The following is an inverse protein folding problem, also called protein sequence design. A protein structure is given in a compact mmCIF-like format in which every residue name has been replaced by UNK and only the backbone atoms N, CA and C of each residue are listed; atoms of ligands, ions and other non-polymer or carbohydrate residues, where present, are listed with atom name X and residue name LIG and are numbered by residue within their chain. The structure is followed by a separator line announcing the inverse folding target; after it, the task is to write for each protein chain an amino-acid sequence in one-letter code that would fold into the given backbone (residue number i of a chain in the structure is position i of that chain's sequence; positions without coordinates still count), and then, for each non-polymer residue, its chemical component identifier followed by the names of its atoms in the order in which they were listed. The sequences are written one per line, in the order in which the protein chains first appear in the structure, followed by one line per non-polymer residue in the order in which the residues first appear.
data_IF_483990347262
#
_entry.id   IF_483990347262
#
_cell.length_a   1.000
_cell.length_b   1.000
_cell.length_c   1.000
_cell.angle_alpha   90.00
_cell.angle_beta   90.00
_cell.angle_gamma   90.00
#
_symmetry.space_group_name_H-M   'P 1'
#
loop_
_entity.id
_entity.type
_entity.pdbx_description
1 polymer ?
#
# COMPACT_ATOMS: atom_id res chain seq x y z
N UNK A 1 -15.38 8.21 -30.57
CA UNK A 1 -16.59 9.15 -30.27
C UNK A 1 -18.09 9.26 -31.18
N UNK A 2 -18.89 8.25 -30.65
CA UNK A 2 -19.77 8.56 -31.19
C UNK A 2 -20.44 9.93 -31.00
N UNK A 3 -21.10 10.67 -32.25
CA UNK A 3 -21.83 11.86 -32.53
C UNK A 3 -23.20 11.61 -31.32
N UNK A 4 -23.17 12.34 -30.09
CA UNK A 4 -24.31 12.92 -29.33
C UNK A 4 -24.94 13.99 -29.71
N UNK A 5 -25.96 13.48 -30.41
CA UNK A 5 -27.18 14.34 -30.44
C UNK A 5 -27.50 14.92 -29.33
N UNK A 6 -27.63 16.30 -28.82
CA UNK A 6 -28.15 17.42 -27.74
C UNK A 6 -29.51 17.29 -27.88
N UNK A 7 -30.15 17.00 -28.75
CA UNK A 7 -31.73 16.40 -29.20
C UNK A 7 -31.77 15.40 -28.26
N UNK A 8 -31.33 14.45 -28.39
CA UNK A 8 -31.42 13.09 -27.06
C UNK A 8 -31.58 12.58 -25.82
N UNK A 9 -31.39 14.35 -25.28
CA UNK A 9 -31.64 14.26 -23.62
C UNK A 9 -32.79 15.72 -23.15
N UNK A 10 -33.05 15.55 -21.95
CA UNK A 10 -34.52 15.84 -21.20
C UNK A 10 -33.97 17.09 -21.01
N UNK A 11 -32.91 17.61 -20.68
CA UNK A 11 -32.13 18.67 -20.02
C UNK A 11 -31.06 19.15 -19.92
N UNK A 12 -30.21 20.64 -20.45
CA UNK A 12 -29.06 20.43 -20.31
C UNK A 12 -28.15 20.48 -19.10
N UNK A 13 -28.51 19.78 -18.26
CA UNK A 13 -27.89 19.70 -16.92
C UNK A 13 -27.58 17.65 -17.33
N UNK A 14 -28.43 16.83 -17.71
CA UNK A 14 -27.99 15.20 -18.35
C UNK A 14 -27.37 15.45 -19.53
N UNK A 15 -27.58 16.29 -20.14
CA UNK A 15 -25.93 16.40 -21.32
C UNK A 15 -24.77 16.83 -20.67
N UNK A 16 -24.72 17.38 -19.91
CA UNK A 16 -23.86 17.90 -19.71
C UNK A 16 -22.70 16.69 -18.64
N UNK A 17 -23.72 16.23 -17.74
CA UNK A 17 -23.13 15.12 -16.99
C UNK A 17 -22.78 14.30 -17.70
N UNK A 18 -23.48 13.59 -19.25
CA UNK A 18 -22.64 12.83 -19.77
C UNK A 18 -21.61 13.27 -20.65
N UNK A 19 -21.88 14.89 -21.23
CA UNK A 19 -19.96 14.87 -21.41
C UNK A 19 -18.97 14.71 -20.60
N UNK A 20 -19.19 15.31 -19.57
CA UNK A 20 -18.38 15.12 -18.00
C UNK A 20 -17.81 13.47 -17.91
N UNK A 21 -18.96 12.88 -17.92
CA UNK A 21 -18.61 11.40 -18.00
C UNK A 21 -17.84 10.70 -19.02
N UNK A 22 -18.20 10.80 -20.01
CA UNK A 22 -17.47 10.75 -21.54
C UNK A 22 -15.83 11.67 -21.64
N UNK A 23 -15.46 12.33 -20.80
CA UNK A 23 -14.66 13.08 -20.70
C UNK A 23 -13.66 12.42 -19.90
N UNK A 24 -14.17 12.00 -18.68
CA UNK A 24 -13.95 10.88 -18.03
C UNK A 24 -13.58 9.36 -17.93
N UNK A 25 -14.23 8.86 -18.96
CA UNK A 25 -14.27 7.60 -19.75
C UNK A 25 -12.90 7.96 -20.78
N UNK A 26 -12.67 9.16 -21.93
CA UNK A 26 -11.87 8.88 -22.48
C UNK A 26 -10.43 9.80 -21.62
N UNK A 27 -10.47 10.24 -20.68
CA UNK A 27 -9.24 10.34 -19.99
C UNK A 27 -8.50 9.21 -19.55
N UNK A 28 -9.71 8.72 -18.72
CA UNK A 28 -8.71 6.98 -18.21
C UNK A 28 -8.84 5.96 -19.07
N UNK A 29 -8.93 6.15 -20.14
CA UNK A 29 -8.88 5.12 -21.69
C UNK A 29 -7.55 5.85 -22.22
N UNK A 30 -7.11 6.77 -22.40
CA UNK A 30 -6.12 6.97 -22.70
C UNK A 30 -4.86 6.74 -22.04
N UNK A 31 -4.97 7.32 -20.95
CA UNK A 31 -4.12 7.26 -19.37
C UNK A 31 -3.70 5.62 -19.16
N UNK A 32 -4.58 4.54 -19.92
CA UNK A 32 -4.77 2.84 -19.41
C UNK A 32 -2.87 2.66 -20.11
N UNK A 33 -2.08 2.50 -19.34
CA UNK A 33 -0.94 2.08 -19.82
C UNK A 33 0.19 2.25 -20.20
N UNK A 34 0.12 3.76 -20.03
CA UNK A 34 1.18 4.65 -19.99
C UNK A 34 1.75 5.24 -18.81
N UNK A 35 3.06 5.20 -18.20
CA UNK A 35 3.74 5.42 -17.16
C UNK A 35 3.32 7.42 -17.69
N UNK A 36 3.00 8.03 -17.20
CA UNK A 36 2.86 8.99 -18.05
C UNK A 36 4.11 10.10 -16.82
N UNK A 37 4.74 10.95 -17.54
CA UNK A 37 5.91 11.77 -17.14
C UNK A 37 5.29 12.84 -15.98
N UNK A 38 5.11 12.91 -15.02
CA UNK A 38 3.99 14.02 -13.70
C UNK A 38 4.57 15.34 -14.32
N UNK A 39 3.21 15.78 -14.81
CA UNK A 39 2.94 17.73 -15.55
C UNK A 39 1.78 17.98 -14.68
N UNK A 40 1.98 18.69 -13.77
CA UNK A 40 1.19 19.27 -13.31
C UNK A 40 -0.14 20.05 -13.73
N UNK A 41 -0.24 20.01 -14.97
CA UNK A 41 -1.52 20.61 -15.89
C UNK A 41 -2.15 19.21 -16.04
N UNK A 42 -1.30 18.11 -16.32
CA UNK A 42 -1.91 16.51 -16.42
C UNK A 42 -2.29 15.95 -15.46
N UNK A 43 -1.78 15.80 -14.40
CA UNK A 43 -2.42 14.82 -13.23
C UNK A 43 -2.96 15.55 -12.36
N UNK A 44 -4.22 14.90 -12.90
CA UNK A 44 -5.78 15.26 -12.51
C UNK A 44 -6.20 13.76 -11.59
N UNK A 45 -7.02 14.43 -10.37
CA UNK A 45 -7.83 13.37 -9.73
C UNK A 45 -7.88 12.04 -10.69
N UNK A 46 -8.24 11.92 -11.73
CA UNK A 46 -8.49 10.16 -12.53
C UNK A 46 -7.21 9.91 -13.00
N UNK A 47 -5.99 10.33 -13.03
CA UNK A 47 -4.88 9.96 -13.18
C UNK A 47 -4.22 8.84 -12.02
N UNK A 48 -4.25 7.89 -11.93
CA UNK A 48 -3.69 6.64 -10.71
C UNK A 48 -2.10 6.59 -10.58
N UNK A 49 -1.37 6.73 -12.08
CA UNK A 49 -0.10 6.41 -12.29
C UNK A 49 0.48 7.55 -13.08
N UNK A 50 1.81 8.04 -12.01
CA UNK A 50 2.81 8.94 -13.11
C UNK A 50 4.20 8.97 -12.32
N UNK A 51 5.40 9.47 -13.22
CA UNK A 51 6.55 9.38 -12.68
C UNK A 51 7.53 10.72 -12.59
N UNK A 52 8.34 11.18 -11.80
CA UNK A 52 9.12 12.61 -11.75
C UNK A 52 10.62 11.62 -12.07
N UNK A 53 10.87 12.62 -13.30
CA UNK A 53 12.62 12.02 -12.66
C UNK A 53 12.52 11.35 -14.49
N UNK A 54 13.54 11.08 -15.44
CA UNK A 54 13.38 10.29 -16.21
C UNK A 54 14.19 9.28 -16.24
N UNK A 55 15.00 9.02 -14.91
CA UNK A 55 15.49 7.68 -14.39
C UNK A 55 14.66 5.99 -14.44
N UNK A 56 14.77 5.47 -13.41
CA UNK A 56 14.52 3.80 -13.60
C UNK A 56 13.21 4.11 -12.21
N UNK A 57 12.61 3.52 -12.23
CA UNK A 57 11.06 3.46 -12.03
C UNK A 57 11.62 2.70 -10.44
N UNK A 58 12.74 1.66 -10.74
CA UNK A 58 12.59 0.64 -9.60
C UNK A 58 11.74 -0.81 -9.83
N UNK A 59 11.96 -1.46 -8.99
CA UNK A 59 10.95 -3.23 -9.06
C UNK A 59 9.80 -2.59 -8.75
N UNK A 60 9.61 -2.05 -7.29
CA UNK A 60 7.95 -1.65 -7.27
C UNK A 60 7.11 -1.28 -8.10
N UNK A 61 7.82 0.06 -8.62
CA UNK A 61 7.37 0.98 -9.33
C UNK A 61 6.90 0.55 -10.43
N UNK A 62 7.48 -0.52 -11.49
CA UNK A 62 7.70 -1.11 -12.24
C UNK A 62 6.58 -2.20 -12.36
N UNK A 63 6.14 -2.69 -11.11
CA UNK A 63 5.14 -3.80 -10.96
C UNK A 63 3.74 -2.96 -10.74
N UNK A 64 3.99 -2.04 -9.87
CA UNK A 64 2.57 -1.24 -9.71
C UNK A 64 1.94 -0.79 -11.02
N UNK A 65 3.07 -0.25 -12.36
CA UNK A 65 3.07 0.14 -13.54
C UNK A 65 2.30 -1.02 -14.09
N UNK A 66 2.81 -1.88 -14.72
CA UNK A 66 2.22 -3.27 -14.52
C UNK A 66 1.08 -4.22 -14.53
N UNK A 67 0.57 -3.92 -13.63
CA UNK A 67 -0.23 -4.13 -12.35
C UNK A 67 -1.40 -3.44 -12.72
N UNK A 68 -1.29 -2.38 -13.00
CA UNK A 68 -2.49 -0.63 -13.15
C UNK A 68 -3.01 -0.96 -14.87
N UNK A 69 -2.01 -1.58 -15.73
CA UNK A 69 -2.60 -1.51 -16.95
C UNK A 69 -2.93 -3.00 -17.18
N UNK A 70 -2.31 -4.09 -16.32
CA UNK A 70 -3.25 -4.98 -16.69
C UNK A 70 -5.14 -5.05 -15.86
N UNK A 71 -5.08 -4.33 -14.51
CA UNK A 71 -6.27 -4.56 -13.97
C UNK A 71 -7.53 -3.18 -15.32
N UNK A 72 -6.83 -2.59 -15.81
CA UNK A 72 -7.56 -1.56 -16.93
C UNK A 72 -8.18 -2.25 -18.00
N UNK A 73 -7.52 -3.64 -18.51
CA UNK A 73 -7.06 -4.46 -19.54
C UNK A 73 -8.36 -5.71 -19.37
N UNK A 74 -8.71 -6.03 -17.98
CA UNK A 74 -9.51 -7.11 -18.00
C UNK A 74 -10.81 -6.49 -17.48
N UNK A 75 -11.89 -6.86 -18.02
CA UNK A 75 -13.51 -6.54 -18.12
C UNK A 75 -14.25 -7.14 -16.65
N UNK A 76 -13.58 -8.38 -16.57
CA UNK A 76 -14.08 -9.13 -15.49
C UNK A 76 -13.48 -8.42 -14.30
N UNK A 77 -12.92 -7.75 -14.19
CA UNK A 77 -12.08 -6.79 -12.51
C UNK A 77 -13.16 -5.53 -12.25
N UNK A 78 -14.00 -5.03 -13.79
CA UNK A 78 -15.27 -4.07 -13.45
C UNK A 78 -16.17 -4.80 -12.53
N UNK A 79 -16.69 -4.09 -12.07
CA UNK A 79 -18.06 -4.31 -10.53
C UNK A 79 -18.48 -3.22 -10.83
N UNK A 80 -19.96 -3.65 -10.77
CA UNK A 80 -20.93 -2.25 -10.58
C UNK A 80 -20.63 -1.66 -8.92
N UNK A 81 -20.32 -1.98 -7.56
CA UNK A 81 -20.56 -1.80 -6.38
C UNK A 81 -18.88 -1.15 -6.10
N UNK A 82 -17.95 -1.70 -6.45
CA UNK A 82 -16.75 -1.32 -6.10
C UNK A 82 -15.51 -1.56 -7.34
N UNK A 83 -14.32 -0.84 -7.15
CA UNK A 83 -13.02 -0.65 -8.08
C UNK A 83 -12.31 -1.90 -7.78
N UNK A 84 -11.72 -1.94 -8.97
CA UNK A 84 -10.69 -2.98 -8.51
C UNK A 84 -9.42 -2.03 -9.08
N UNK A 85 -8.29 -1.23 -8.41
CA UNK A 85 -7.48 -0.43 -8.88
C UNK A 85 -5.85 -0.04 -7.89
N UNK A 86 -4.94 0.61 -8.31
CA UNK A 86 -4.13 1.00 -7.98
C UNK A 86 -4.21 2.23 -7.13
N UNK A 87 -3.99 2.60 -6.16
CA UNK A 87 -4.07 3.56 -5.22
C UNK A 87 -3.19 4.64 -5.73
N UNK A 88 -3.68 5.99 -6.18
CA UNK A 88 -2.88 6.86 -6.44
C UNK A 88 -0.86 7.08 -6.15
N UNK A 89 -0.19 6.67 -7.70
CA UNK A 89 1.45 7.02 -7.06
C UNK A 89 2.01 7.74 -7.66
N UNK A 90 2.98 7.98 -7.28
CA UNK A 90 3.71 8.77 -8.08
C UNK A 90 5.41 8.69 -7.87
N UNK A 91 5.77 7.64 -8.52
CA UNK A 91 7.31 7.08 -8.62
C UNK A 91 8.68 8.29 -8.88
N UNK A 92 9.22 8.75 -7.75
CA UNK A 92 10.37 9.53 -8.07
C UNK A 92 11.39 8.96 -8.58
N UNK A 93 12.16 8.63 -10.02
CA UNK A 93 12.95 7.82 -10.33
C UNK A 93 14.35 8.41 -10.24
N UNK A 94 15.09 7.04 -10.72
CA UNK A 94 16.29 7.03 -9.92
C UNK A 94 17.26 8.22 -10.27
N UNK A 95 17.51 8.88 -11.29
CA UNK A 95 17.85 10.21 -11.23
C UNK A 95 17.94 11.40 -10.09
N UNK A 96 16.50 11.16 -9.85
CA UNK A 96 16.29 12.25 -8.90
C UNK A 96 17.46 11.79 -7.16
N UNK A 97 17.37 10.71 -6.88
CA UNK A 97 18.38 9.76 -5.97
C UNK A 97 20.04 10.05 -6.53
N UNK A 98 20.37 10.23 -7.89
CA UNK A 98 22.09 10.30 -8.09
C UNK A 98 21.77 11.89 -7.73
N UNK A 99 21.33 12.71 -8.28
CA UNK A 99 21.16 14.24 -8.19
C UNK A 99 21.18 14.68 -6.58
N UNK A 100 20.08 14.18 -5.80
CA UNK A 100 20.55 14.18 -4.56
C UNK A 100 21.76 13.88 -3.61
N UNK A 101 22.22 13.00 -4.02
CA UNK A 101 23.19 12.35 -3.52
C UNK A 101 24.50 13.16 -4.39
N UNK A 102 24.76 13.43 -5.14
CA UNK A 102 25.79 14.24 -5.81
C UNK A 102 25.65 15.55 -5.14
N UNK A 103 24.90 16.14 -5.51
CA UNK A 103 24.49 17.99 -5.19
C UNK A 103 24.90 17.89 -3.60
N UNK A 104 24.49 17.21 -2.93
CA UNK A 104 24.57 16.95 -0.87
C UNK A 104 26.28 16.56 -1.12
N UNK A 105 27.28 15.93 -1.91
CA UNK A 105 28.25 14.93 -1.75
C UNK A 105 27.98 14.26 -0.37
N UNK A 106 26.94 13.52 -0.63
CA UNK A 106 26.71 12.28 0.74
C UNK A 106 27.04 11.11 0.84
N UNK A 107 28.29 10.44 -0.51
CA UNK A 107 28.59 9.13 -0.45
C UNK A 107 29.69 8.93 0.30
N UNK A 108 30.82 10.01 0.85
CA UNK A 108 31.62 9.79 1.86
C UNK A 108 31.18 9.69 3.48
N UNK A 109 29.65 10.23 3.60
CA UNK A 109 29.26 9.57 5.28
C UNK A 109 29.05 8.60 4.65
N UNK A 110 28.07 8.44 3.65
CA UNK A 110 26.90 7.01 3.38
C UNK A 110 27.73 5.94 3.26
N UNK A 111 28.77 5.69 2.81
CA UNK A 111 30.03 4.67 2.80
C UNK A 111 30.73 4.55 3.93
N UNK A 112 30.87 5.45 4.83
CA UNK A 112 31.81 5.55 6.02
C UNK A 112 30.81 4.34 6.87
N UNK A 113 31.57 4.09 7.98
CA UNK A 113 31.20 2.73 9.38
C UNK A 113 30.51 3.64 10.47
N UNK A 114 29.71 4.84 9.93
CA UNK A 114 29.04 5.73 11.21
C UNK A 114 27.67 4.99 11.18
N UNK A 115 27.26 5.12 12.57
CA UNK A 115 25.85 4.62 13.05
C UNK A 115 24.70 5.29 12.10
N UNK A 116 23.88 4.26 11.90
CA UNK A 116 22.45 4.52 11.07
C UNK A 116 21.78 5.91 10.91
N UNK A 117 21.85 6.55 12.64
CA UNK A 117 21.37 7.62 13.46
C UNK A 117 21.98 8.82 12.40
N UNK A 118 23.76 8.74 12.27
CA UNK A 118 24.44 9.77 12.46
C UNK A 118 23.47 9.51 10.69
N UNK A 119 24.15 8.57 9.35
CA UNK A 119 23.51 8.45 8.45
C UNK A 119 22.63 9.07 8.30
N UNK A 120 21.16 9.22 9.09
CA UNK A 120 20.01 9.63 8.83
C UNK A 120 19.82 11.31 9.06
N UNK A 121 20.91 11.29 9.72
CA UNK A 121 21.12 12.81 10.50
C UNK A 121 21.67 13.89 9.18
N UNK A 122 23.12 13.17 8.41
CA UNK A 122 22.93 13.86 7.40
C UNK A 122 22.14 14.30 6.29
N UNK A 123 21.55 13.22 6.04
CA UNK A 123 20.17 12.93 4.99
C UNK A 123 19.10 14.06 5.02
N UNK A 124 18.60 13.91 6.39
CA UNK A 124 17.88 14.87 6.62
C UNK A 124 18.49 16.43 6.35
N UNK A 125 19.30 16.77 6.51
CA UNK A 125 20.07 18.12 7.07
C UNK A 125 20.49 18.45 5.38
N UNK A 126 20.09 17.24 4.46
CA UNK A 126 20.55 17.88 2.81
C UNK A 126 19.07 18.15 1.83
N UNK A 127 19.37 18.86 1.26
CA UNK A 127 18.51 19.50 0.09
C UNK A 127 18.45 18.76 -0.97
N UNK A 128 16.85 18.63 -0.73
CA UNK A 128 16.28 17.77 -2.36
C UNK A 128 16.03 18.51 -3.63
N UNK A 129 16.42 17.74 -4.35
CA UNK A 129 16.43 19.00 -5.91
C UNK A 129 15.11 19.74 -5.80
N UNK A 130 15.36 21.31 -6.60
CA UNK A 130 14.31 22.34 -6.62
C UNK A 130 13.20 21.70 -6.96
N UNK A 131 13.91 20.94 -8.13
CA UNK A 131 12.38 20.43 -9.78
C UNK A 131 11.42 19.46 -8.58
N UNK A 132 11.74 18.82 -7.68
CA UNK A 132 11.26 17.90 -7.18
C UNK A 132 10.35 18.90 -6.30
N UNK A 133 10.46 19.32 -5.56
CA UNK A 133 9.74 20.25 -4.52
C UNK A 133 8.88 20.86 -4.82
N UNK A 134 8.98 21.55 -6.27
CA UNK A 134 7.66 21.98 -7.06
C UNK A 134 6.46 20.59 -7.45
N UNK A 135 6.97 19.89 -8.04
CA UNK A 135 6.01 18.59 -8.45
C UNK A 135 5.54 17.97 -7.20
N UNK A 136 6.20 17.85 -5.86
CA UNK A 136 5.46 17.59 -4.72
C UNK A 136 4.50 18.55 -4.01
N UNK A 137 4.68 19.82 -4.14
CA UNK A 137 4.07 20.67 -3.94
C UNK A 137 2.24 20.58 -4.94
N UNK A 138 2.79 20.48 -6.22
CA UNK A 138 1.39 19.86 -7.18
C UNK A 138 1.06 18.79 -7.08
N UNK A 139 1.63 17.56 -6.54
CA UNK A 139 1.16 16.39 -5.93
C UNK A 139 0.01 16.65 -4.57
N UNK A 140 0.65 17.90 -4.06
CA UNK A 140 -0.43 17.50 -2.44
C UNK A 140 -1.68 17.84 -3.08
N UNK A 141 -2.07 18.47 -3.92
CA UNK A 141 -2.95 19.17 -4.69
C UNK A 141 -4.60 18.17 -5.03
N UNK A 142 -3.64 16.99 -4.80
CA UNK A 142 -4.65 15.78 -5.35
C UNK A 142 -4.29 14.58 -4.89
N UNK A 143 -3.86 14.75 -3.45
CA UNK A 143 -3.81 13.55 -2.92
C UNK A 143 -4.66 14.23 -1.84
N UNK A 144 -5.24 12.98 -1.05
CA UNK A 144 -6.57 13.02 -0.22
C UNK A 144 -6.21 11.75 1.01
N UNK A 145 -5.71 11.19 0.80
CA UNK A 145 -4.87 10.19 2.08
C UNK A 145 -3.97 10.20 2.51
N UNK A 146 -3.52 9.62 3.55
CA UNK A 146 -1.95 9.72 4.11
C UNK A 146 -0.84 8.60 2.82
N UNK A 147 0.27 9.28 2.82
CA UNK A 147 1.34 8.66 1.81
C UNK A 147 1.73 7.84 2.32
N UNK A 148 2.29 6.38 1.58
CA UNK A 148 3.08 5.30 2.12
C UNK A 148 4.53 5.89 0.52
N UNK A 149 5.85 6.12 1.50
CA UNK A 149 6.77 6.35 1.23
C UNK A 149 7.60 5.29 1.16
N UNK A 150 7.87 5.06 -0.16
CA UNK A 150 8.33 3.39 -0.04
C UNK A 150 9.57 3.39 -0.77
N UNK A 151 10.45 2.26 -0.56
CA UNK A 151 11.90 2.18 -1.35
C UNK A 151 11.61 1.45 -2.88
N UNK A 152 11.78 1.46 -3.92
CA UNK A 152 12.10 1.30 -5.25
C UNK A 152 12.95 0.76 -5.44
N UNK A 153 13.83 -0.41 -4.99
CA UNK A 153 15.08 -0.92 -5.60
C UNK A 153 15.09 -1.70 -7.04
N UNK A 154 16.11 -1.42 -7.72
CA UNK A 154 16.13 -2.54 -8.97
C UNK A 154 16.61 -4.13 -8.68
N UNK A 155 17.72 -4.02 -7.00
CA UNK A 155 17.90 -5.46 -6.27
C UNK A 155 16.06 -6.34 -6.07
N UNK A 156 15.26 -5.04 -5.61
CA UNK A 156 13.94 -5.62 -4.66
C UNK A 156 13.46 -6.79 -5.39
N UNK A 157 13.48 -6.71 -7.11
CA UNK A 157 12.83 -7.70 -7.62
C UNK A 157 13.71 -8.64 -8.27
N UNK A 158 14.49 -8.84 -7.51
CA UNK A 158 15.68 -10.06 -8.27
C UNK A 158 15.23 -11.25 -7.13
N UNK A 159 15.16 -12.24 -8.34
CA UNK A 159 14.39 -13.47 -8.64
C UNK A 159 15.45 -14.52 -7.29
N UNK A 160 16.66 -14.58 -7.24
CA UNK A 160 17.53 -15.02 -6.74
C UNK A 160 18.06 -14.20 -5.33
N UNK A 161 17.53 -12.94 -5.16
CA UNK A 161 18.06 -12.76 -3.31
C UNK A 161 16.86 -11.69 -3.24
N UNK A 162 16.24 -12.06 -2.59
CA UNK A 162 15.37 -11.05 -2.16
C UNK A 162 15.26 -10.23 -0.98
N UNK A 163 15.51 -8.87 -1.61
CA UNK A 163 15.79 -7.56 -0.73
C UNK A 163 14.16 -7.20 -0.15
N UNK A 164 12.96 -7.59 0.20
CA UNK A 164 11.86 -7.63 0.79
C UNK A 164 12.51 -7.45 2.18
N UNK A 165 11.54 -6.11 3.04
CA UNK A 165 12.08 -5.87 4.09
C UNK A 165 13.28 -4.88 4.46
N UNK A 166 14.37 -4.99 3.63
CA UNK A 166 15.73 -4.42 3.84
C UNK A 166 15.77 -2.97 3.83
N UNK A 167 14.98 -2.02 3.10
CA UNK A 167 14.55 -0.55 2.82
C UNK A 167 13.56 -0.23 4.16
N UNK A 168 13.49 0.98 4.53
CA UNK A 168 12.55 1.54 5.00
C UNK A 168 11.77 1.30 4.70
N UNK A 169 10.20 1.85 5.05
CA UNK A 169 9.11 2.49 4.52
C UNK A 169 8.15 3.31 5.78
N UNK A 170 8.20 4.40 5.07
CA UNK A 170 7.10 5.47 5.89
C UNK A 170 6.46 5.92 5.71
N UNK A 171 5.15 6.06 6.67
CA UNK A 171 3.87 6.70 6.09
C UNK A 171 3.52 8.22 7.03
N UNK A 172 3.55 8.99 6.33
CA UNK A 172 3.18 10.26 6.48
C UNK A 172 1.61 10.84 6.21
N UNK A 173 1.19 10.90 7.48
CA UNK A 173 -0.23 11.61 7.25
C UNK A 173 -0.59 12.55 6.21
N UNK A 174 -2.05 12.77 5.88
CA UNK A 174 -2.17 14.01 5.31
C UNK A 174 -2.08 15.73 6.21
N UNK A 175 -1.55 16.12 6.19
CA UNK A 175 -1.86 17.92 6.77
C UNK A 175 -2.85 18.33 6.37
N UNK A 176 -2.96 19.61 6.49
CA UNK A 176 -3.48 20.66 5.86
C UNK A 176 -2.92 21.88 5.44
N UNK A 177 -1.92 22.01 6.00
CA UNK A 177 -0.77 23.05 5.53
C UNK A 177 0.07 22.40 4.36
N UNK A 178 0.66 22.74 3.88
CA UNK A 178 1.30 22.72 2.50
C UNK A 178 3.11 22.47 2.72
N UNK A 179 3.32 23.50 3.60
CA UNK A 179 4.41 23.63 3.89
C UNK A 179 4.84 22.56 5.24
N UNK A 180 4.28 21.54 5.62
CA UNK A 180 4.34 20.94 6.84
C UNK A 180 4.50 19.90 6.40
N UNK A 181 3.18 19.67 5.46
CA UNK A 181 3.19 18.44 4.20
C UNK A 181 4.54 18.04 3.35
N UNK A 182 4.98 19.40 2.81
CA UNK A 182 5.96 19.16 1.85
C UNK A 182 7.57 18.94 3.26
N UNK A 183 7.57 19.51 4.57
CA UNK A 183 8.75 19.27 5.19
C UNK A 183 8.48 17.48 5.86
N UNK A 184 7.65 17.12 5.90
CA UNK A 184 7.50 15.66 6.63
C UNK A 184 7.54 15.12 5.31
N UNK A 185 6.90 15.46 4.21
CA UNK A 185 7.02 14.42 3.24
C UNK A 185 8.60 13.95 2.43
N UNK A 186 9.00 15.42 2.43
CA UNK A 186 10.52 15.71 1.82
C UNK A 186 11.79 14.72 3.25
N UNK A 187 11.26 14.39 4.57
CA UNK A 187 12.19 13.87 5.61
C UNK A 187 11.88 12.42 5.08
N UNK A 188 10.36 12.26 5.18
CA UNK A 188 10.32 10.50 4.40
C UNK A 188 11.34 10.23 3.76
N UNK A 189 11.18 11.06 2.51
CA UNK A 189 12.09 10.72 0.94
C UNK A 189 13.06 9.95 1.74
N UNK A 190 13.82 11.66 1.98
CA UNK A 190 15.79 11.21 2.67
C UNK A 190 16.03 10.02 3.51
N UNK A 191 14.82 9.62 4.35
CA UNK A 191 15.00 9.26 5.86
C UNK A 191 15.11 7.68 4.54
N UNK A 192 14.02 7.66 3.55
CA UNK A 192 14.28 6.01 2.62
C UNK A 192 15.40 6.34 2.07
N UNK A 193 15.52 7.58 1.27
CA UNK A 193 17.83 7.10 0.89
C UNK A 193 18.54 6.96 1.63
N UNK A 194 18.51 7.11 3.18
CA UNK A 194 19.34 6.86 3.82
C UNK A 194 19.08 5.61 4.73
N UNK A 195 17.85 5.08 3.87
CA UNK A 195 18.08 3.56 4.50
C UNK A 195 19.54 2.49 3.47
N UNK A 196 19.52 2.87 2.27
CA UNK A 196 20.37 2.04 1.37
C UNK A 196 21.19 1.89 2.16
N UNK A 197 21.76 3.02 2.87
CA UNK A 197 22.98 2.78 3.36
C UNK A 197 23.18 2.41 5.19
N UNK A 198 22.40 2.35 5.78
CA UNK A 198 22.06 1.15 6.92
C UNK A 198 23.18 0.24 7.07
N UNK A 199 23.31 0.06 8.31
CA UNK A 199 24.44 -1.24 8.53
C UNK A 199 23.30 -2.58 8.02
N UNK A 200 22.02 -2.78 8.35
CA UNK A 200 21.71 -4.02 7.53
C UNK A 200 21.66 -4.09 6.01
N UNK A 201 21.23 -3.15 5.77
CA UNK A 201 21.41 -2.64 4.09
C UNK A 201 22.96 -3.27 3.57
N UNK A 202 23.85 -2.16 4.03
CA UNK A 202 25.46 -2.34 3.67
C UNK A 202 25.56 -3.77 3.69
N UNK A 203 25.01 -4.50 5.42
CA UNK A 203 25.60 -6.20 5.33
C UNK A 203 24.75 -6.97 4.09
N UNK A 204 23.88 -6.98 4.53
CA UNK A 204 22.77 -7.67 2.75
C UNK A 204 23.58 -7.85 1.60
N UNK A 205 24.19 -6.23 1.22
CA UNK A 205 24.67 -6.09 0.16
C UNK A 205 26.19 -6.74 -0.14
N UNK A 206 27.04 -6.82 1.05
CA UNK A 206 28.70 -7.57 0.86
C UNK A 206 27.77 -9.15 1.08
N UNK A 207 27.13 -9.47 1.51
CA UNK A 207 26.29 -11.04 1.81
C UNK A 207 26.18 -11.28 0.10
N UNK A 208 25.47 -10.44 -0.41
CA UNK A 208 24.83 -10.83 -1.67
C UNK A 208 25.63 -10.58 -2.75
N UNK A 209 27.40 -9.94 -2.96
CA UNK A 209 28.39 -9.49 -3.90
C UNK A 209 28.01 -8.28 -4.50
N UNK A 210 26.55 -7.45 -4.02
CA UNK A 210 26.67 -6.36 -4.77
C UNK A 210 27.37 -5.16 -4.14
N UNK A 211 27.49 -4.43 -5.26
CA UNK A 211 28.24 -2.96 -5.09
C UNK A 211 27.55 -2.20 -4.36
N UNK A 212 27.10 -0.88 -3.16
CA UNK A 212 26.32 -0.73 -2.40
C UNK A 212 26.20 0.83 -3.26
N UNK A 213 27.50 0.92 -3.35
CA UNK A 213 27.73 2.69 -4.29
C UNK A 213 27.71 2.56 -5.75
N UNK A 214 26.93 1.14 -6.73
CA UNK A 214 26.00 1.02 -7.48
C UNK A 214 24.48 0.86 -7.23
N UNK A 215 23.93 0.92 -6.12
CA UNK A 215 22.77 0.87 -5.94
C UNK A 215 21.86 1.92 -5.49
N UNK A 216 20.95 2.21 -6.53
CA UNK A 216 19.73 3.43 -7.06
C UNK A 216 18.96 3.34 -7.05
N UNK A 217 17.79 4.38 -6.00
CA UNK A 217 16.95 4.40 -5.62
C UNK A 217 15.85 4.91 -5.73
N UNK A 218 14.35 4.49 -6.74
CA UNK A 218 13.49 5.05 -6.95
C UNK A 218 12.64 5.38 -5.83
N UNK A 219 12.06 6.21 -5.66
CA UNK A 219 10.80 5.99 -4.30
C UNK A 219 9.70 6.18 -4.98
N UNK A 220 8.57 5.62 -3.69
CA UNK A 220 6.90 5.25 -4.16
C UNK A 220 6.46 6.01 -3.62
N UNK A 221 5.69 6.85 -3.93
CA UNK A 221 4.80 7.72 -3.02
C UNK A 221 3.23 7.32 -3.48
N UNK A 222 2.67 6.46 -2.84
CA UNK A 222 1.47 5.97 -2.52
C UNK A 222 0.05 6.09 -1.77
N UNK A 223 -0.38 6.98 -2.16
CA UNK A 223 -2.24 6.99 -0.91
C UNK A 223 -2.08 5.33 -0.42
N UNK A 224 -2.29 5.80 0.98
CA UNK A 224 -2.68 4.58 1.56
C UNK A 224 -4.36 4.36 1.74
N UNK A 225 -4.74 3.41 1.54
CA UNK A 225 -6.16 2.97 1.70
C UNK A 225 -6.34 2.48 2.85
N UNK A 226 -7.71 2.77 3.51
CA UNK A 226 -8.33 3.05 4.59
C UNK A 226 -9.31 4.00 4.96
N UNK A 227 -9.54 3.97 5.97
CA UNK A 227 -10.23 4.56 6.68
C UNK A 227 -10.11 5.79 7.87
N UNK A 228 -10.37 6.83 8.34
CA UNK A 228 -10.07 7.94 9.30
C UNK A 228 -11.14 7.41 10.73
N UNK A 229 -10.28 6.85 11.60
CA UNK A 229 -11.12 6.70 12.92
C UNK A 229 -10.81 7.73 14.06
N UNK A 230 -11.05 8.86 13.78
CA UNK A 230 -10.85 9.75 14.94
C UNK A 230 -9.42 10.12 14.23
N UNK A 231 -8.11 9.84 15.55
CA UNK A 231 -6.62 10.36 14.93
C UNK A 231 -6.06 9.41 15.01
N UNK A 232 -6.68 7.83 14.19
CA UNK A 232 -6.06 7.23 13.47
C UNK A 232 -6.62 6.32 12.22
N UNK A 233 -5.44 6.01 11.02
CA UNK A 233 -5.98 5.70 10.05
C UNK A 233 -5.61 4.39 9.74
N UNK A 234 -6.45 3.43 9.18
CA UNK A 234 -6.09 2.29 8.56
C UNK A 234 -7.10 1.56 7.68
N UNK A 235 -7.02 0.41 7.10
CA UNK A 235 -7.99 -0.25 6.18
C UNK A 235 -8.63 -1.09 7.00
N UNK A 236 -9.80 -1.77 6.63
CA UNK A 236 -10.64 -2.71 7.28
C UNK A 236 -9.95 -4.21 7.00
N UNK A 237 -9.48 -3.87 5.54
CA UNK A 237 -8.53 -5.89 5.59
C UNK A 237 -7.47 -5.21 4.53
N UNK A 238 -6.03 -5.73 5.32
CA UNK A 238 -5.13 -5.70 4.05
C UNK A 238 -4.72 -7.28 4.00
N UNK A 239 -4.38 -7.34 2.55
CA UNK A 239 -3.44 -8.50 2.76
C UNK A 239 -2.56 -8.56 1.66
N UNK A 240 -1.83 -10.08 1.71
CA UNK A 240 -0.79 -10.35 0.77
C UNK A 240 -1.59 -11.73 0.15
N UNK A 241 -1.07 -11.59 -1.30
CA UNK A 241 -1.90 -12.91 -2.29
C UNK A 241 -0.53 -13.46 -3.17
N UNK A 242 -0.37 -14.58 -3.32
CA UNK A 242 0.81 -15.44 -4.40
C UNK A 242 -0.42 -16.46 -4.96
N UNK A 243 0.20 -16.85 -6.12
CA UNK A 243 -0.43 -17.39 -7.24
C UNK A 243 0.41 -18.87 -6.87
N UNK A 244 1.30 -19.00 -6.46
CA UNK A 244 2.11 -20.35 -5.84
C UNK A 244 1.60 -21.17 -4.30
N UNK A 245 0.46 -21.35 -3.91
CA UNK A 245 0.23 -22.04 -3.08
C UNK A 245 1.61 -23.31 -1.81
N UNK A 246 2.19 -22.95 -1.37
CA UNK A 246 3.32 -24.04 -1.04
C UNK A 246 2.96 -25.16 -0.22
N UNK A 247 2.02 -25.17 0.55
CA UNK A 247 1.73 -25.61 1.79
C UNK A 247 -0.05 -25.99 1.07
N UNK A 248 -0.60 -26.33 0.34
CA UNK A 248 -1.92 -26.60 -0.20
C UNK A 248 -2.29 -27.75 1.30
N UNK A 249 -3.98 -27.58 1.37
CA UNK A 249 -4.48 -28.11 2.47
C UNK A 249 -6.14 -28.87 1.86
N UNK A 250 -6.37 -30.32 2.51
CA UNK A 250 -7.55 -30.48 2.19
C UNK A 250 -7.21 -31.35 0.36
N UNK A 251 -8.50 -30.40 -0.25
CA UNK A 251 -8.94 -30.90 -1.60
C UNK A 251 -8.08 -29.68 -2.30
N UNK A 252 -7.29 -28.63 -1.92
CA UNK A 252 -6.42 -27.47 -2.43
C UNK A 252 -5.29 -28.29 -3.38
N UNK A 253 -4.82 -27.33 -4.60
CA UNK A 253 -4.01 -27.54 -5.39
C UNK A 253 -2.80 -26.40 -5.14
N UNK A 254 -1.70 -26.03 -5.29
CA UNK A 254 -0.70 -25.50 -5.71
C UNK A 254 -1.19 -24.13 -6.41
N UNK A 255 -1.27 -24.51 -7.27
CA UNK A 255 -2.17 -23.34 -8.76
C UNK A 255 -3.32 -22.59 -8.05
N UNK A 256 -3.72 -22.91 -7.06
CA UNK A 256 -5.12 -22.54 -6.67
C UNK A 256 -4.89 -20.89 -6.09
N UNK A 257 -3.45 -21.12 -5.59
CA UNK A 257 -3.18 -19.49 -4.61
C UNK A 257 -3.38 -19.21 -3.26
N UNK A 258 -2.79 -18.74 -3.11
CA UNK A 258 -2.97 -18.31 -1.53
C UNK A 258 -2.88 -17.30 -1.21
N UNK A 259 -4.08 -16.55 -0.14
CA UNK A 259 -4.06 -15.35 0.18
C UNK A 259 -4.37 -15.33 2.34
N UNK A 260 -2.93 -13.93 3.05
CA UNK A 260 -3.13 -14.07 4.26
C UNK A 260 -3.51 -12.59 4.12
N UNK A 261 -4.57 -12.58 4.80
CA UNK A 261 -5.57 -11.39 5.56
C UNK A 261 -5.54 -10.65 6.76
N UNK A 262 -5.66 -9.66 7.00
CA UNK A 262 -5.55 -8.95 8.88
C UNK A 262 -6.05 -7.76 8.33
N UNK A 263 -6.76 -7.23 9.96
CA UNK A 263 -7.20 -6.21 9.85
C UNK A 263 -5.73 -4.98 9.89
N UNK A 264 -6.69 -3.87 9.87
CA UNK A 264 -5.15 -2.72 10.05
C UNK A 264 -3.75 -2.69 8.57
N UNK A 265 -3.39 -1.66 8.98
CA UNK A 265 -2.21 -1.65 8.03
C UNK A 265 -1.39 -2.96 7.27
N UNK A 266 -0.90 -2.60 6.69
CA UNK A 266 -0.19 -4.40 5.42
C UNK A 266 0.72 -4.55 6.30
N UNK A 267 1.49 -3.63 6.94
CA UNK A 267 2.64 -3.75 7.10
C UNK A 267 2.86 -4.72 9.01
N UNK A 268 1.79 -4.79 9.20
CA UNK A 268 1.66 -5.83 10.30
C UNK A 268 2.06 -7.21 9.88
N UNK A 269 1.18 -7.63 8.71
CA UNK A 269 1.55 -8.83 7.79
C UNK A 269 2.58 -8.69 7.35
N UNK A 270 3.20 -7.86 6.83
CA UNK A 270 5.06 -8.13 6.61
C UNK A 270 5.92 -8.25 7.86
N UNK A 271 5.49 -7.63 8.94
CA UNK A 271 6.45 -8.27 9.96
C UNK A 271 5.69 -9.28 10.86
N UNK A 272 5.21 -10.67 10.10
CA UNK A 272 5.48 -11.66 10.86
C UNK A 272 3.70 -12.24 12.08
N UNK A 273 2.83 -10.63 12.07
CA UNK A 273 2.25 -10.61 12.86
C UNK A 273 0.90 -11.90 12.35
N UNK A 274 -0.16 -12.13 13.26
CA UNK A 274 -1.16 -13.39 12.70
C UNK A 274 -2.54 -12.55 11.83
N UNK A 275 -2.19 -13.33 10.69
CA UNK A 275 -3.26 -13.32 9.67
C UNK A 275 -3.91 -14.01 9.47
N UNK A 276 -5.03 -13.94 9.10
CA UNK A 276 -6.01 -15.23 8.66
C UNK A 276 -5.76 -15.81 7.18
N UNK A 277 -5.25 -16.96 7.16
CA UNK A 277 -4.89 -18.27 5.69
C UNK A 277 -5.95 -18.81 5.50
N UNK A 278 -6.09 -18.53 3.71
CA UNK A 278 -7.11 -19.11 2.96
C UNK A 278 -6.73 -18.98 1.25
N UNK A 279 -7.07 -20.02 0.73
CA UNK A 279 -6.83 -20.16 -0.55
C UNK A 279 -8.27 -19.10 -1.37
N UNK A 280 -8.04 -18.40 -2.37
CA UNK A 280 -9.35 -17.88 -3.02
C UNK A 280 -10.23 -19.01 -3.86
N UNK A 281 -9.60 -20.18 -4.07
CA UNK A 281 -10.40 -20.73 -4.79
C UNK A 281 -11.56 -21.68 -4.09
N UNK A 282 -10.54 -21.59 -2.41
CA UNK A 282 -10.94 -22.69 -1.42
C UNK A 282 -11.83 -22.13 -0.02
N UNK A 283 -12.24 -20.89 -0.38
CA UNK A 283 -12.43 -20.19 0.66
C UNK A 283 -13.38 -20.07 2.08
N UNK A 284 -13.55 -21.08 2.29
CA UNK A 284 -14.44 -22.36 3.40
C UNK A 284 -13.08 -23.26 3.79
N UNK A 285 -12.24 -23.24 3.02
CA UNK A 285 -10.88 -23.99 3.60
C UNK A 285 -9.55 -23.36 4.82
N UNK A 286 -10.35 -22.75 5.93
CA UNK A 286 -9.74 -21.90 6.81
C UNK A 286 -9.14 -22.65 8.38
N UNK A 287 -7.46 -22.90 7.91
CA UNK A 287 -7.93 -23.69 9.19
C UNK A 287 -7.52 -23.21 10.29
N UNK A 288 -7.64 -22.13 10.94
CA UNK A 288 -7.61 -21.38 12.27
C UNK A 288 -9.00 -21.64 12.47
N UNK A 289 -9.88 -21.51 11.80
CA UNK A 289 -11.11 -21.84 11.93
C UNK A 289 -11.62 -23.16 12.07
N UNK A 290 -11.16 -24.58 12.25
CA UNK A 290 -11.74 -25.70 11.73
C UNK A 290 -11.76 -26.20 13.12
N UNK A 291 -11.42 -25.79 14.32
CA UNK A 291 -11.63 -26.27 15.98
C UNK A 291 -12.08 -24.34 16.82
N UNK A 292 -13.19 -24.47 17.83
CA UNK A 292 -13.51 -23.26 18.51
C UNK A 292 -11.82 -23.22 18.91
N UNK A 293 -10.84 -23.84 19.82
CA UNK A 293 -9.67 -23.28 20.00
C UNK A 293 -8.62 -23.02 19.59
N UNK A 294 -8.68 -23.53 18.07
CA UNK A 294 -8.17 -22.76 17.53
C UNK A 294 -8.50 -21.14 16.89
N UNK A 295 -10.02 -21.03 16.54
CA UNK A 295 -10.23 -20.02 16.08
C UNK A 295 -9.99 -18.69 17.26
N UNK A 296 -9.92 -19.31 18.91
CA UNK A 296 -9.52 -18.60 19.80
C UNK A 296 -8.43 -17.73 19.99
N UNK A 297 -7.46 -19.19 19.63
CA UNK A 297 -5.73 -18.58 19.94
C UNK A 297 -5.26 -18.25 19.02
N UNK A 298 -5.65 -18.69 17.50
CA UNK A 298 -4.64 -18.40 15.70
C UNK A 298 -5.28 -17.46 15.22
N UNK A 299 -6.57 -16.83 15.98
CA UNK A 299 -6.60 -15.37 14.97
C UNK A 299 -5.98 -14.27 15.56
N UNK A 300 -5.93 -13.25 14.67
CA UNK A 300 -5.73 -12.09 14.69
C UNK A 300 -6.20 -11.55 16.42
N UNK A 301 -5.43 -10.50 16.76
CA UNK A 301 -5.50 -9.91 18.19
C UNK A 301 -5.15 -8.63 18.51
N UNK A 302 -4.42 -7.84 17.66
CA UNK A 302 -3.43 -6.71 17.46
C UNK A 302 -3.75 -6.46 16.01
N UNK A 303 -3.30 -4.79 15.52
CA UNK A 303 -3.32 -4.19 14.55
C UNK A 303 -2.33 -3.71 14.09
N UNK A 304 -1.71 -2.85 13.14
CA UNK A 304 -1.09 -1.34 13.07
C UNK A 304 -2.44 0.10 12.19
N UNK A 305 -2.40 0.74 12.99
CA UNK A 305 -2.89 1.53 12.52
C UNK A 305 -2.17 2.85 12.29
N UNK A 306 -2.17 3.79 11.29
CA UNK A 306 -1.33 5.52 11.58
C UNK A 306 -1.80 6.39 12.70
N UNK A 307 -1.08 6.39 13.19
CA UNK A 307 -0.98 7.88 14.39
C UNK A 307 -1.27 8.83 13.22
N UNK A 308 -2.18 9.82 13.54
CA UNK A 308 -2.33 11.25 12.97
C UNK A 308 -2.05 12.42 13.68
N UNK A 309 -2.19 12.44 14.73
CA UNK A 309 -2.23 13.37 16.00
C UNK A 309 -0.41 13.35 16.10
N UNK A 310 0.19 12.45 15.98
CA UNK A 310 1.92 12.45 16.56
C UNK A 310 2.42 12.74 15.12
N UNK A 311 2.72 13.66 14.85
CA UNK A 311 3.81 13.91 13.86
C UNK A 311 4.86 14.13 14.54
N UNK A 312 5.56 12.88 14.66
CA UNK A 312 7.02 12.46 15.35
C UNK A 312 7.92 14.41 14.50
N UNK A 313 8.11 14.98 15.76
CA UNK A 313 8.92 16.20 14.87
C UNK A 313 10.71 15.50 14.69
N UNK A 314 10.74 14.41 14.99
CA UNK A 314 12.34 13.62 14.15
C UNK A 314 11.92 12.53 13.60
N UNK A 315 12.41 12.37 12.61
CA UNK A 315 12.16 10.76 11.60
C UNK A 315 13.01 10.43 12.65
N UNK A 316 13.11 8.40 12.47
CA UNK A 316 13.82 8.03 13.28
C UNK A 316 14.28 6.93 12.24
N UNK A 317 15.19 6.30 12.74
CA UNK A 317 15.23 4.98 11.75
C UNK A 317 14.32 3.94 11.76
N UNK A 318 13.86 4.14 12.87
CA UNK A 318 12.46 2.92 13.21
C UNK A 318 11.65 3.64 12.17
N UNK A 319 11.20 2.45 11.15
CA UNK A 319 9.88 3.14 9.90
C UNK A 319 8.76 3.11 10.93
N UNK A 320 8.39 2.35 12.02
CA UNK A 320 7.21 2.60 12.31
C UNK A 320 7.00 3.34 13.65
N UNK A 321 7.81 4.29 13.84
CA UNK A 321 7.72 5.23 14.81
C UNK A 321 5.68 6.35 14.88
N UNK A 322 5.58 6.59 13.91
CA UNK A 322 4.53 6.56 13.86
C UNK A 322 3.32 5.56 13.44
N UNK A 323 3.47 4.78 13.73
CA UNK A 323 2.53 3.74 14.09
C UNK A 323 1.79 3.28 15.30
N UNK A 324 0.36 3.27 15.24
CA UNK A 324 -0.21 2.59 16.83
C UNK A 324 -0.48 0.76 16.90
N UNK A 325 0.23 0.19 17.34
CA UNK A 325 0.09 -1.14 17.65
C UNK A 325 -1.38 -1.00 18.99
N UNK A 326 -2.64 -1.59 17.97
CA UNK A 326 -3.61 -1.62 18.96
C UNK A 326 -4.36 -3.18 19.18
N UNK A 327 -5.49 -3.01 19.73
CA UNK A 327 -5.84 -4.30 20.19
C UNK A 327 -7.49 -4.76 19.02
N UNK A 328 -8.33 -5.58 19.38
CA UNK A 328 -9.34 -5.52 18.94
C UNK A 328 -10.43 -4.76 19.70
N UNK A 329 -10.47 -4.44 20.89
CA UNK A 329 -11.03 -3.64 21.75
C UNK A 329 -11.22 -1.91 21.46
N UNK A 330 -10.12 -1.61 20.35
CA UNK A 330 -10.08 -0.04 19.83
C UNK A 330 -10.47 -0.53 18.89
N UNK A 331 -10.61 -1.42 17.97
CA UNK A 331 -11.22 -1.54 16.48
C UNK A 331 -12.47 -1.75 16.71
N UNK A 332 -13.31 -2.15 17.55
CA UNK A 332 -14.72 -2.15 18.21
C UNK A 332 -15.29 -1.16 18.56
N UNK A 333 -14.42 -0.09 19.14
CA UNK A 333 -14.77 1.14 19.59
C UNK A 333 -14.84 2.36 18.07
N UNK A 334 -13.86 1.80 17.07
CA UNK A 334 -14.23 2.60 15.89
C UNK A 334 -14.98 1.64 15.32
N UNK A 335 -16.06 0.70 15.45
CA UNK A 335 -16.87 0.66 14.71
C UNK A 335 -16.41 -0.37 13.64
N UNK A 336 -14.96 -0.93 13.37
CA UNK A 336 -14.62 -1.35 12.39
C UNK A 336 -14.90 -2.91 12.19
N UNK A 337 -15.13 -3.69 13.27
CA UNK A 337 -15.03 -5.02 13.43
C UNK A 337 -16.43 -5.23 12.43
N UNK A 338 -17.49 -4.80 12.44
CA UNK A 338 -18.95 -5.48 11.51
C UNK A 338 -18.95 -6.64 10.95
N UNK A 339 -18.23 -6.54 9.70
CA UNK A 339 -18.86 -7.49 8.37
C UNK A 339 -16.91 -8.22 8.85
N UNK A 340 -16.10 -8.42 9.47
CA UNK A 340 -14.79 -9.25 9.44
C UNK A 340 -14.84 -10.28 10.70
N UNK A 341 -15.53 -9.90 11.84
CA UNK A 341 -15.80 -10.75 12.97
C UNK A 341 -16.93 -11.86 13.23
N UNK A 342 -16.62 -12.80 13.97
CA UNK A 342 -17.28 -13.85 14.86
C UNK A 342 -17.73 -13.35 16.20
N UNK A 343 -18.38 -13.65 17.07
CA UNK A 343 -18.76 -13.47 18.22
C UNK A 343 -18.24 -14.80 19.37
N UNK A 344 -17.58 -14.99 20.04
CA UNK A 344 -17.66 -16.30 21.14
C UNK A 344 -18.60 -15.82 22.63
N UNK A 345 -19.44 -16.65 22.37
CA UNK A 345 -20.41 -16.61 23.56
C UNK A 345 -19.97 -17.52 24.35
N UNK A 346 -19.24 -17.18 25.65
CA UNK A 346 -19.09 -17.91 27.02
C UNK A 346 -19.51 -19.38 27.52
N UNK A 347 -21.11 -18.19 27.72
CA UNK A 347 -21.73 -19.67 28.28
C UNK A 347 -22.15 -20.66 27.06
N UNK A 348 -22.81 -20.10 25.93
CA UNK A 348 -22.79 -21.31 25.41
C UNK A 348 -22.16 -22.03 24.14
N UNK A 349 -20.26 -21.72 24.88
CA UNK A 349 -19.39 -22.11 23.61
C UNK A 349 -19.12 -22.15 22.83
N UNK A 350 -19.98 -21.27 22.01
CA UNK A 350 -20.36 -21.24 20.41
C UNK A 350 -19.80 -20.41 19.74
N UNK A 351 -19.22 -20.45 18.84
CA UNK A 351 -18.59 -19.22 18.19
C UNK A 351 -19.80 -18.81 16.96
N UNK A 352 -20.22 -17.85 16.48
CA UNK A 352 -21.69 -17.42 16.09
C UNK A 352 -21.37 -16.58 15.09
N UNK A 353 -21.62 -16.61 13.68
CA UNK A 353 -20.58 -15.97 12.89
C UNK A 353 -21.65 -14.11 12.91
N UNK A 354 -20.77 -13.35 12.59
CA UNK A 354 -21.15 -12.17 12.53
C UNK A 354 -20.88 -10.87 14.09
N UNK A 355 -21.17 -10.00 14.34
CA UNK A 355 -20.96 -8.96 14.99
C UNK A 355 -22.19 -8.86 15.86
N UNK A 356 -22.25 -9.47 17.49
CA UNK A 356 -22.98 -9.64 18.16
C UNK A 356 -22.38 -8.36 19.54
N UNK A 357 -23.35 -7.63 20.23
CA UNK A 357 -22.66 -7.29 21.27
C UNK A 357 -22.43 -8.02 22.34
N UNK A 358 -21.31 -7.76 23.55
CA UNK A 358 -20.88 -8.75 24.44
C UNK A 358 -19.89 -9.90 23.54
N UNK A 359 -19.39 -10.76 24.59
CA UNK A 359 -18.84 -11.72 23.95
C UNK A 359 -17.77 -11.25 23.25
N UNK A 360 -16.19 -12.32 23.16
CA UNK A 360 -15.19 -12.06 22.88
C UNK A 360 -15.02 -12.24 20.92
N UNK A 361 -14.78 -10.92 20.50
CA UNK A 361 -14.41 -10.66 19.04
C UNK A 361 -13.13 -11.52 18.78
N UNK A 362 -13.53 -12.04 17.70
CA UNK A 362 -12.54 -13.63 16.63
C UNK A 362 -12.71 -12.59 15.35
N UNK A 363 -11.72 -12.58 14.73
CA UNK A 363 -11.64 -12.17 13.59
C UNK A 363 -11.16 -13.26 12.51
N UNK A 364 -12.83 -13.59 12.16
CA UNK A 364 -12.92 -14.58 11.45
C UNK A 364 -13.06 -14.60 9.62
N UNK A 365 -13.03 -13.37 9.89
CA UNK A 365 -13.34 -13.04 8.10
C UNK A 365 -14.59 -13.76 7.38
N UNK A 366 -15.51 -14.33 8.47
CA UNK A 366 -16.27 -15.24 7.68
C UNK A 366 -17.45 -14.82 6.60
N UNK A 367 -17.69 -13.65 7.41
CA UNK A 367 -18.79 -13.09 6.84
C UNK A 367 -18.66 -12.26 4.88
N UNK A 368 -17.18 -11.85 4.83
CA UNK A 368 -16.28 -11.75 4.02
C UNK A 368 -16.13 -12.93 3.03
N UNK A 369 -15.55 -14.43 3.46
CA UNK A 369 -15.12 -15.35 3.01
C UNK A 369 -16.46 -16.49 2.55
N UNK A 370 -17.21 -16.51 3.28
CA UNK A 370 -18.35 -17.55 3.31
C UNK A 370 -19.56 -16.72 2.82
N UNK A 371 -19.97 -15.84 3.21
CA UNK A 371 -21.19 -15.15 3.24
C UNK A 371 -20.86 -14.53 2.14
N UNK A 372 -19.88 -14.12 1.53
CA UNK A 372 -19.91 -12.98 0.26
C UNK A 372 -20.44 -12.01 0.67
N UNK A 373 -20.43 -10.96 1.76
CA UNK A 373 -21.09 -10.08 1.67
C UNK A 373 -20.17 -8.79 1.14
N UNK A 374 -18.75 -9.41 0.53
CA UNK A 374 -18.28 -8.31 -0.33
C UNK A 374 -17.33 -9.48 -0.97
N UNK A 375 -17.03 -9.97 -2.45
CA UNK A 375 -16.39 -10.85 -3.14
C UNK A 375 -15.11 -11.01 -3.26
N UNK A 376 -14.47 -10.95 -1.93
CA UNK A 376 -12.76 -10.97 -1.86
C UNK A 376 -12.33 -12.18 -2.54
N UNK A 377 -12.93 -13.06 -2.37
CA UNK A 377 -12.13 -14.64 -2.75
C UNK A 377 -12.01 -14.51 -4.12
N UNK A 378 -13.24 -14.37 -4.62
CA UNK A 378 -12.92 -14.37 -6.25
C UNK A 378 -12.79 -13.41 -6.77
N UNK A 379 -12.45 -12.32 -6.40
CA UNK A 379 -11.86 -11.05 -6.53
C UNK A 379 -10.19 -11.31 -6.91
N UNK A 380 -9.66 -11.86 -5.79
CA UNK A 380 -8.62 -12.23 -5.75
C UNK A 380 -7.79 -13.42 -6.50
N UNK A 381 -8.78 -14.40 -6.86
CA UNK A 381 -8.82 -15.51 -7.38
C UNK A 381 -8.57 -14.91 -9.31
N UNK A 382 -9.40 -14.10 -9.33
CA UNK A 382 -9.70 -13.90 -10.93
C UNK A 382 -7.97 -12.58 -11.25
N UNK A 383 -7.47 -12.02 -10.23
CA UNK A 383 -6.10 -10.94 -9.98
C UNK A 383 -5.13 -11.76 -9.95
N UNK A 384 -4.84 -13.27 -9.16
CA UNK A 384 -4.10 -14.10 -9.48
C UNK A 384 -4.12 -14.74 -10.67
N UNK A 385 -4.88 -14.86 -11.21
CA UNK A 385 -5.22 -15.38 -12.49
C UNK A 385 -4.55 -14.86 -13.91
N UNK A 386 -4.34 -13.40 -13.66
CA UNK A 386 -5.06 -12.82 -15.01
C UNK A 386 -2.93 -12.34 -15.13
N UNK A 387 -2.25 -12.41 -13.50
CA UNK A 387 -0.98 -12.21 -13.51
C UNK A 387 -0.51 -13.38 -13.85
#
# INVERSE_FOLDING_TARGET
LKRVDVSDYKDMDEARKLIFDLIVQYRRMKNSGVVAVYQKERFDEYSNFARIGDGSLGGKGRGLAFIGAMVKRYPKLEHDHFAVTIPKTVVICTDIFDEFMETNELYPVALSDVDDETILKYFLRASLPARLIEDLMAFFDVVKSPIAVRSSSLLEDSHYQPFAGIYSTYMVPKLEDKYDMLRTLSDAIKAVYASVFYRDSKAYMTATSNLIDQEKMAIVLQEVVGNRYNDRFYPTISGVARSLNFYPIGNEKAEDGIANIALGLGKYIVDGGQTLRFSPRHPHNILQMSTMDFALRETQTRFYALDLKNLADQFSVDDSFNLLRLNLKDADADGSLKFIVSTYDPYDQVIRDGYYPGGRKILSFVNVLQHEVFPLADTLDQILHVG
#
